data_IF_053937609958
#
_entry.id   IF_053937609958
#
_cell.length_a   1.000
_cell.length_b   1.000
_cell.length_c   1.000
_cell.angle_alpha   90.00
_cell.angle_beta   90.00
_cell.angle_gamma   90.00
#
_symmetry.space_group_name_H-M   'P 1'
#
loop_
_entity.id
_entity.type
_entity.pdbx_description
1 polymer ?
#
# COMPACT_ATOMS: atom_id res chain seq x y z
N UNK A 1 22.77 -68.86 10.37
CA UNK A 1 23.64 -67.26 10.82
C UNK A 1 23.21 -67.01 9.18
N UNK A 2 22.94 -65.60 9.74
CA UNK A 2 23.14 -64.11 8.92
C UNK A 2 22.27 -63.05 8.77
N UNK A 3 22.02 -62.27 9.55
CA UNK A 3 21.42 -61.34 9.43
C UNK A 3 20.01 -60.85 9.17
N UNK A 4 19.25 -60.21 10.45
CA UNK A 4 19.13 -59.46 10.89
C UNK A 4 19.78 -58.46 10.74
N UNK A 5 19.13 -57.53 9.50
CA UNK A 5 19.23 -55.68 9.24
C UNK A 5 18.33 -55.38 8.11
N UNK A 6 16.97 -55.58 8.20
CA UNK A 6 16.51 -54.78 6.80
C UNK A 6 15.11 -54.05 7.50
N UNK A 7 15.55 -53.36 8.90
CA UNK A 7 14.08 -52.31 9.22
C UNK A 7 14.93 -51.27 9.45
N UNK A 8 15.22 -50.56 9.06
CA UNK A 8 15.78 -48.63 9.16
C UNK A 8 15.20 -48.03 8.03
N UNK A 9 14.71 -48.42 6.85
CA UNK A 9 14.40 -47.45 5.42
C UNK A 9 13.13 -47.39 4.97
N UNK A 10 12.19 -47.27 6.07
CA UNK A 10 10.81 -47.03 6.14
C UNK A 10 10.42 -46.04 7.01
N UNK A 11 11.42 -45.05 7.74
CA UNK A 11 10.62 -44.21 8.55
C UNK A 11 11.03 -43.09 8.10
N UNK A 12 11.79 -42.69 7.06
CA UNK A 12 12.10 -41.13 6.93
C UNK A 12 11.72 -40.94 5.47
N UNK A 13 10.62 -41.46 4.54
CA UNK A 13 10.79 -40.28 3.89
C UNK A 13 8.87 -40.40 3.83
N UNK A 14 9.12 -38.99 3.36
CA UNK A 14 7.32 -38.37 3.09
C UNK A 14 6.75 -37.90 4.28
N UNK A 15 7.11 -37.20 5.64
CA UNK A 15 6.96 -36.73 6.00
C UNK A 15 7.51 -35.20 6.04
N UNK A 16 7.15 -34.48 4.68
CA UNK A 16 7.30 -33.68 4.05
C UNK A 16 6.41 -32.67 3.37
N UNK A 17 5.04 -33.40 3.58
CA UNK A 17 4.35 -32.33 2.41
C UNK A 17 3.47 -32.00 3.17
N UNK A 18 3.65 -31.41 4.02
CA UNK A 18 2.40 -30.03 4.52
C UNK A 18 3.67 -28.96 5.46
N UNK A 19 3.56 -27.74 4.88
CA UNK A 19 2.87 -26.99 4.23
C UNK A 19 3.42 -25.79 3.93
N UNK A 20 4.35 -26.08 2.52
CA UNK A 20 5.34 -25.01 1.78
C UNK A 20 4.19 -24.34 0.84
N UNK A 21 3.06 -24.23 1.48
CA UNK A 21 1.60 -23.94 0.53
C UNK A 21 0.83 -22.38 0.93
N UNK A 22 1.41 -21.99 2.43
CA UNK A 22 0.89 -21.21 2.53
C UNK A 22 2.06 -19.85 2.84
N UNK A 23 2.33 -19.80 2.08
CA UNK A 23 3.01 -18.20 1.65
C UNK A 23 2.70 -17.49 0.34
N UNK A 24 1.19 -17.55 0.40
CA UNK A 24 0.54 -16.87 -0.70
C UNK A 24 0.47 -15.46 -0.22
N UNK A 25 1.86 -14.91 -1.04
CA UNK A 25 2.56 -13.61 -0.92
C UNK A 25 1.33 -12.71 -0.55
N UNK A 26 1.12 -11.89 0.24
CA UNK A 26 0.15 -10.79 0.64
C UNK A 26 1.69 -9.76 -0.20
N UNK A 27 1.60 -9.53 -1.61
CA UNK A 27 1.96 -8.76 -2.58
C UNK A 27 1.50 -7.52 -1.96
N UNK A 28 1.98 -7.11 -1.33
CA UNK A 28 2.24 -5.46 -1.32
C UNK A 28 2.44 -5.16 -2.02
N UNK A 29 1.97 -4.27 -2.88
CA UNK A 29 2.29 -4.02 -4.70
C UNK A 29 3.39 -2.22 -4.23
N UNK A 30 4.46 -2.58 -4.12
CA UNK A 30 5.13 -1.29 -4.62
C UNK A 30 5.23 -0.54 -5.22
N UNK A 31 4.93 0.69 -5.33
CA UNK A 31 4.62 1.41 -6.65
C UNK A 31 6.27 1.94 -6.90
N UNK A 32 6.21 1.30 -8.40
CA UNK A 32 7.26 1.78 -9.30
C UNK A 32 7.86 3.48 -9.33
N UNK A 33 6.64 4.00 -9.57
CA UNK A 33 6.93 5.64 -9.42
C UNK A 33 7.52 6.39 -8.26
N UNK A 34 7.32 5.51 -7.01
CA UNK A 34 7.71 6.28 -6.04
C UNK A 34 9.19 6.70 -5.93
N UNK A 35 9.04 7.67 -5.33
CA UNK A 35 10.59 8.91 -5.68
C UNK A 35 10.34 8.97 -3.92
N UNK A 36 11.63 8.50 -3.13
CA UNK A 36 11.80 8.47 -1.90
C UNK A 36 12.67 10.42 -1.67
N UNK A 37 12.99 11.19 -2.75
CA UNK A 37 13.37 12.54 -2.34
C UNK A 37 12.76 13.58 -2.39
N UNK A 38 11.41 13.12 -2.26
CA UNK A 38 10.14 14.40 -2.52
C UNK A 38 9.90 14.95 -1.23
N UNK A 39 9.85 16.57 -1.76
CA UNK A 39 10.11 17.36 -0.30
C UNK A 39 9.00 17.59 0.14
N UNK A 40 9.11 17.71 1.68
CA UNK A 40 7.99 18.02 2.58
C UNK A 40 6.81 18.69 1.98
N UNK A 41 5.83 18.40 2.36
CA UNK A 41 4.49 18.76 2.38
C UNK A 41 4.16 18.65 3.31
N UNK A 42 3.43 19.63 4.32
CA UNK A 42 2.61 19.98 5.62
C UNK A 42 1.13 19.96 5.25
N UNK A 43 0.37 19.38 5.99
CA UNK A 43 -1.21 19.52 5.78
C UNK A 43 -1.63 19.26 7.17
N UNK A 44 -2.74 20.22 7.71
CA UNK A 44 -3.36 20.05 8.90
C UNK A 44 -4.09 19.14 9.37
N UNK A 45 -4.29 18.36 10.20
CA UNK A 45 -4.90 16.86 10.47
C UNK A 45 -6.21 16.97 11.22
N UNK A 46 -6.72 18.22 11.01
CA UNK A 46 -7.92 18.86 11.72
C UNK A 46 -8.88 19.73 11.20
N UNK A 47 -8.60 19.78 9.73
CA UNK A 47 -9.16 20.95 8.97
C UNK A 47 -8.77 20.33 7.03
N UNK A 48 -10.00 20.61 6.38
CA UNK A 48 -10.19 20.45 5.10
C UNK A 48 -8.41 20.92 4.40
N UNK A 49 -8.20 20.54 3.27
CA UNK A 49 -6.78 21.24 2.75
C UNK A 49 -6.66 20.98 0.99
N UNK A 50 -6.18 21.89 0.38
CA UNK A 50 -6.25 21.49 -0.85
C UNK A 50 -4.74 20.72 -1.18
N UNK A 51 -4.51 19.76 -1.94
CA UNK A 51 -3.26 19.23 -2.52
C UNK A 51 -3.11 18.82 -3.46
N UNK A 52 -1.94 18.87 -4.08
CA UNK A 52 -1.85 18.05 -5.73
C UNK A 52 -1.23 16.80 -4.99
N UNK A 53 -1.87 15.77 -5.43
CA UNK A 53 -1.77 14.41 -5.26
C UNK A 53 -0.67 14.02 -6.43
N UNK A 54 1.03 13.59 -6.14
CA UNK A 54 1.74 12.89 -7.28
C UNK A 54 1.82 11.29 -7.14
N UNK A 55 1.85 10.76 -8.21
CA UNK A 55 2.09 9.45 -8.14
C UNK A 55 2.99 9.13 -7.60
N UNK A 56 4.71 9.68 -7.48
CA UNK A 56 5.68 9.41 -6.92
C UNK A 56 5.74 9.22 -5.36
N UNK A 57 4.59 10.14 -4.58
CA UNK A 57 4.36 9.82 -3.67
C UNK A 57 3.27 9.14 -2.86
N UNK A 58 2.73 8.08 -3.78
CA UNK A 58 2.40 7.36 -3.48
C UNK A 58 2.74 6.05 -2.93
N UNK A 59 3.07 5.44 -1.68
CA UNK A 59 3.91 4.47 -1.21
C UNK A 59 3.25 2.91 -1.81
N UNK A 60 1.93 3.09 -1.33
CA UNK A 60 0.83 1.86 -1.91
C UNK A 60 -0.49 1.96 -1.88
N UNK A 61 -1.34 0.84 -2.26
CA UNK A 61 -2.43 1.55 -2.63
C UNK A 61 -3.27 -0.18 -2.67
N UNK A 62 -4.34 -0.06 -1.91
CA UNK A 62 -5.11 -1.42 -1.71
C UNK A 62 -7.20 -0.89 -1.88
N UNK A 63 -7.24 -1.33 -2.73
CA UNK A 63 -9.06 -1.16 -3.18
C UNK A 63 -8.77 0.43 -3.86
N UNK A 64 -9.43 1.22 -2.63
CA UNK A 64 -9.90 2.55 -3.33
C UNK A 64 -9.00 3.29 -2.13
N UNK A 65 -8.57 2.33 -1.38
CA UNK A 65 -7.64 3.18 -0.04
C UNK A 65 -6.18 3.58 -0.63
N UNK A 66 -4.76 4.39 -0.59
CA UNK A 66 -3.96 4.71 -0.56
C UNK A 66 -2.91 5.00 0.44
N UNK A 67 -1.67 4.80 0.11
CA UNK A 67 -0.39 4.90 1.64
C UNK A 67 -0.02 6.53 0.64
N UNK A 68 0.01 7.78 1.18
CA UNK A 68 0.68 8.63 0.49
C UNK A 68 1.89 9.07 1.46
N UNK A 69 3.19 9.57 0.92
CA UNK A 69 4.18 10.22 1.69
C UNK A 69 4.43 11.63 1.74
N UNK A 70 4.40 12.26 2.53
CA UNK A 70 4.30 14.03 2.59
C UNK A 70 5.90 14.15 3.32
N UNK A 71 6.84 13.23 2.68
CA UNK A 71 8.03 13.12 3.48
C UNK A 71 8.92 12.65 4.54
N UNK A 72 8.38 13.78 5.76
CA UNK A 72 8.35 13.21 7.18
C UNK A 72 7.45 12.17 7.64
N UNK A 73 6.41 11.96 7.21
CA UNK A 73 5.39 11.28 7.47
C UNK A 73 4.25 10.76 6.28
N UNK A 74 3.65 9.70 6.77
CA UNK A 74 2.76 8.84 5.71
C UNK A 74 1.54 8.79 6.38
N UNK A 75 0.21 8.88 5.49
CA UNK A 75 -0.86 9.13 5.86
C UNK A 75 -1.89 8.14 4.52
N UNK A 76 -3.13 7.80 5.02
CA UNK A 76 -3.73 7.01 4.58
C UNK A 76 -5.27 7.89 3.52
N UNK A 77 -5.03 7.57 2.65
CA UNK A 77 -6.17 8.53 1.56
C UNK A 77 -7.42 7.58 0.70
N UNK A 78 -8.44 7.82 1.48
CA UNK A 78 -9.57 6.97 0.76
C UNK A 78 -10.03 8.02 -0.29
N UNK A 79 -9.93 7.56 -1.48
CA UNK A 79 -10.37 7.98 -2.58
C UNK A 79 -12.00 7.84 -3.02
N UNK A 80 -12.65 9.57 -2.63
CA UNK A 80 -14.18 9.51 -2.45
C UNK A 80 -14.44 10.47 -3.70
N UNK A 81 -13.92 10.58 -5.03
CA UNK A 81 -14.09 10.95 -5.93
C UNK A 81 -13.78 10.30 -7.31
N UNK A 82 -14.20 10.68 -8.48
CA UNK A 82 -14.15 9.93 -9.52
C UNK A 82 -12.76 10.47 -9.49
N UNK A 83 -12.07 11.63 -9.54
CA UNK A 83 -10.94 12.15 -9.91
C UNK A 83 -9.88 11.54 -9.03
N UNK A 84 -10.38 11.13 -7.89
CA UNK A 84 -8.79 10.37 -6.99
C UNK A 84 -9.17 8.85 -7.45
N UNK A 85 -9.82 8.37 -7.41
CA UNK A 85 -10.04 6.98 -8.23
C UNK A 85 -9.40 6.65 -9.32
N UNK A 86 -9.91 7.98 -10.59
CA UNK A 86 -8.74 7.61 -11.64
C UNK A 86 -7.44 7.65 -11.60
N UNK A 87 -7.22 8.59 -10.73
CA UNK A 87 -5.60 8.85 -10.48
C UNK A 87 -5.10 7.58 -9.47
N UNK A 88 -5.64 6.87 -8.76
CA UNK A 88 -4.98 5.71 -8.05
C UNK A 88 -4.40 4.58 -9.24
N UNK A 89 -5.69 4.99 -10.27
CA UNK A 89 -5.92 3.98 -11.25
C UNK A 89 -4.38 4.26 -12.56
N UNK A 90 -4.33 5.55 -12.58
CA UNK A 90 -3.06 5.79 -13.35
C UNK A 90 -1.38 5.79 -12.21
N UNK A 91 -1.86 5.29 -11.20
CA UNK A 91 -0.56 5.15 -10.54
C UNK A 91 -0.53 3.78 -10.62
N UNK A 92 -1.79 2.32 -10.71
CA UNK A 92 -1.85 1.15 -10.83
C UNK A 92 -1.34 1.25 -12.17
N UNK A 93 -1.96 2.08 -13.36
CA UNK A 93 -1.02 1.90 -14.86
C UNK A 93 0.39 2.58 -15.01
N UNK A 94 1.27 2.79 -14.04
CA UNK A 94 2.64 3.04 -13.76
C UNK A 94 2.76 4.24 -14.50
N UNK A 95 1.66 5.25 -14.61
CA UNK A 95 1.61 6.62 -14.86
C UNK A 95 2.30 7.53 -14.18
N UNK A 96 3.71 7.46 -14.04
CA UNK A 96 4.82 8.59 -13.21
C UNK A 96 4.65 9.70 -13.08
N UNK A 97 4.31 10.38 -13.82
CA UNK A 97 4.19 11.83 -14.13
C UNK A 97 2.25 11.81 -13.91
N UNK A 98 1.40 11.06 -12.96
CA UNK A 98 0.06 11.07 -12.93
C UNK A 98 -0.19 12.04 -12.02
N UNK A 99 -0.99 12.96 -12.04
CA UNK A 99 -1.16 13.94 -10.79
C UNK A 99 -2.47 14.31 -10.50
N UNK A 100 -3.02 14.71 -9.71
CA UNK A 100 -4.71 14.90 -9.11
C UNK A 100 -5.08 16.27 -8.38
N UNK A 101 -5.41 17.63 -8.54
CA UNK A 101 -5.96 18.27 -7.44
C UNK A 101 -7.07 17.38 -6.83
N UNK A 102 -7.14 17.73 -5.25
CA UNK A 102 -7.56 16.67 -4.73
C UNK A 102 -8.19 17.84 -3.21
N UNK A 103 -8.90 18.11 -2.62
CA UNK A 103 -9.36 18.51 -1.00
C UNK A 103 -9.23 17.42 -0.15
N UNK A 104 -8.71 17.39 0.37
CA UNK A 104 -8.32 15.90 1.57
C UNK A 104 -9.18 16.81 2.56
N UNK A 105 -10.23 15.51 3.29
CA UNK A 105 -10.96 15.61 4.41
C UNK A 105 -10.20 14.86 5.15
N UNK A 106 -10.40 15.38 6.96
CA UNK A 106 -9.78 14.20 7.73
C UNK A 106 -10.90 13.65 8.22
N UNK A 107 -10.49 12.51 8.31
CA UNK A 107 -11.75 11.43 8.65
C UNK A 107 -12.27 11.94 10.54
N UNK A 108 -11.35 12.32 10.71
CA UNK A 108 -11.39 13.23 12.72
C UNK A 108 -10.59 14.26 13.06
N UNK A 109 -11.43 15.28 13.44
CA UNK A 109 -10.74 16.53 13.81
C UNK A 109 -10.12 15.92 14.92
N UNK A 110 -8.65 15.94 14.77
CA UNK A 110 -7.60 15.55 15.63
C UNK A 110 -6.03 15.59 15.06
N UNK A 111 -5.16 16.44 15.92
CA UNK A 111 -3.57 16.54 15.39
C UNK A 111 -2.88 15.05 15.04
N UNK A 112 -3.76 13.58 15.63
CA UNK A 112 -3.16 12.43 15.35
C UNK A 112 -3.72 12.34 14.07
N UNK A 113 -4.94 12.85 13.05
CA UNK A 113 -5.67 12.09 12.60
C UNK A 113 -4.32 11.45 11.32
N UNK A 114 -4.64 10.13 10.99
CA UNK A 114 -3.71 9.95 9.37
C UNK A 114 -4.58 9.67 8.71
N UNK A 115 -5.78 9.46 8.56
CA UNK A 115 -7.24 8.94 7.19
C UNK A 115 -7.82 10.32 7.14
N UNK A 116 -7.11 10.33 5.72
CA UNK A 116 -7.88 11.47 4.91
C UNK A 116 -9.14 10.86 3.96
N UNK A 117 -10.01 11.25 3.62
CA UNK A 117 -10.99 11.72 2.06
C UNK A 117 -10.24 12.29 1.43
N UNK A 118 -10.36 12.06 -0.35
CA UNK A 118 -9.86 12.77 -1.63
C UNK A 118 -11.39 12.83 -2.01
N UNK A 119 -11.37 14.67 -1.97
CA UNK A 119 -13.13 15.16 -2.87
C UNK A 119 -12.29 16.20 -3.74
N UNK A 120 -13.55 15.98 -4.40
CA UNK A 120 -13.44 16.72 -5.55
C UNK A 120 -12.96 18.43 -5.17
N UNK A 121 -11.89 19.14 -5.78
CA UNK A 121 -11.99 20.46 -5.29
C UNK A 121 -13.64 20.97 -6.32
N UNK A 122 -14.46 21.82 -5.26
CA UNK A 122 -15.68 22.68 -5.96
C UNK A 122 -15.11 24.01 -7.19
#
# INVERSE_FOLDING_TARGET
MKSLVRYKIVGLITICLAPVFVLAYAFAWENPCQNKAVHFQSIPHDKESTIILEAERVVSVNGDTFTYSLGKEIITITADSFASLRFIKDVKDKRCSAHETVILVPERKSPFNKNFKAKRPQ
#
